data_IF_014964574736
#
_entry.id   IF_014964574736
#
_cell.length_a   1.000
_cell.length_b   1.000
_cell.length_c   1.000
_cell.angle_alpha   90.00
_cell.angle_beta   90.00
_cell.angle_gamma   90.00
#
_symmetry.space_group_name_H-M   'P 1'
#
loop_
_entity.id
_entity.type
_entity.pdbx_description
1 polymer ?
#
# COMPACT_ATOMS: atom_id res chain seq x y z
N UNK A 1 -9.85 -10.43 5.88
CA UNK A 1 -11.02 -9.66 5.92
C UNK A 1 -11.54 -9.42 4.55
N UNK A 2 -13.27 -9.38 4.36
CA UNK A 2 -13.97 -9.39 3.37
C UNK A 2 -13.71 -7.67 2.70
N UNK A 3 -14.34 -7.91 1.35
CA UNK A 3 -14.46 -6.32 0.48
C UNK A 3 -15.73 -5.66 1.67
N UNK A 4 -16.82 -6.30 2.52
CA UNK A 4 -17.32 -5.60 3.15
C UNK A 4 -17.09 -4.97 4.33
N UNK A 5 -15.88 -5.67 5.33
CA UNK A 5 -15.22 -5.14 6.78
C UNK A 5 -14.03 -4.19 5.82
N UNK A 6 -13.81 -3.88 4.93
CA UNK A 6 -12.79 -2.85 4.62
C UNK A 6 -13.30 -1.89 3.98
N UNK A 7 -14.41 -1.86 3.62
CA UNK A 7 -15.33 -0.81 3.22
C UNK A 7 -15.93 0.22 4.72
N UNK A 8 -16.23 -1.02 5.31
CA UNK A 8 -16.76 -0.53 6.73
C UNK A 8 -15.52 0.51 7.41
N UNK A 9 -14.06 -0.26 7.42
CA UNK A 9 -13.19 0.03 7.71
C UNK A 9 -12.72 1.95 7.35
N UNK A 10 -12.86 1.73 5.80
CA UNK A 10 -12.17 2.98 5.45
C UNK A 10 -13.47 3.73 5.51
N UNK A 11 -14.48 3.56 5.64
CA UNK A 11 -15.59 4.79 5.80
C UNK A 11 -15.57 5.45 6.85
N UNK A 12 -15.51 4.40 7.78
CA UNK A 12 -14.79 4.90 9.89
C UNK A 12 -13.68 5.50 9.87
N UNK A 13 -13.05 5.22 8.86
CA UNK A 13 -11.55 6.22 9.23
C UNK A 13 -11.28 7.62 8.32
N UNK A 14 -12.31 7.87 7.27
CA UNK A 14 -12.36 8.85 6.41
C UNK A 14 -13.55 9.68 6.03
N UNK A 15 -14.76 9.17 6.80
CA UNK A 15 -16.20 9.73 6.74
C UNK A 15 -16.54 9.66 6.03
N UNK A 16 -16.36 8.51 4.51
CA UNK A 16 -16.77 8.32 3.22
C UNK A 16 -16.37 6.83 2.38
N UNK A 17 -17.08 6.73 1.77
CA UNK A 17 -16.86 5.50 0.66
C UNK A 17 -15.47 5.73 -0.17
N UNK A 18 -15.24 4.30 -0.20
CA UNK A 18 -13.84 3.86 -1.02
C UNK A 18 -14.41 4.14 -2.65
N UNK A 19 -13.48 4.52 -4.00
CA UNK A 19 -13.91 5.06 -4.82
C UNK A 19 -13.63 4.10 -5.21
N UNK A 20 -12.37 3.50 -5.00
CA UNK A 20 -11.95 2.15 -5.79
C UNK A 20 -11.19 1.06 -4.77
N UNK A 21 -11.13 -0.02 -5.47
CA UNK A 21 -10.32 -1.14 -4.51
C UNK A 21 -9.55 -1.92 -5.28
N UNK A 22 -8.21 -2.31 -4.99
CA UNK A 22 -7.10 -3.04 -5.72
C UNK A 22 -6.61 -4.08 -4.78
N UNK A 23 -6.16 -5.07 -5.72
CA UNK A 23 -5.72 -5.65 -4.91
C UNK A 23 -4.38 -6.43 -5.37
N UNK A 24 -2.90 -6.10 -4.73
CA UNK A 24 -1.73 -7.02 -5.01
C UNK A 24 -1.51 -7.85 -4.33
N UNK A 25 -0.57 -9.20 -4.76
CA UNK A 25 -0.77 -10.70 -3.99
C UNK A 25 1.15 -10.07 -3.67
N UNK A 26 1.23 -11.37 -2.40
CA UNK A 26 2.28 -11.32 -2.08
C UNK A 26 2.75 -12.61 -2.74
N UNK A 27 4.18 -12.75 -3.46
CA UNK A 27 5.30 -13.76 -3.74
C UNK A 27 6.28 -14.34 -2.64
N UNK A 28 6.34 -16.07 -3.09
CA UNK A 28 7.04 -16.41 -2.80
C UNK A 28 8.24 -16.77 -3.88
N UNK A 29 9.51 -16.99 -3.73
CA UNK A 29 10.30 -17.88 -4.81
C UNK A 29 10.47 -19.00 -4.70
N UNK A 30 10.17 -20.48 -5.72
CA UNK A 30 10.36 -21.45 -6.04
C UNK A 30 11.81 -21.79 -5.74
N UNK A 31 12.77 -21.11 -6.71
CA UNK A 31 14.21 -21.30 -6.60
C UNK A 31 14.56 -20.01 -7.56
N UNK A 32 15.92 -19.65 -6.81
CA UNK A 32 16.91 -18.87 -7.91
C UNK A 32 16.91 -17.56 -7.05
N UNK A 33 17.21 -17.97 -5.58
CA UNK A 33 17.16 -17.12 -4.53
C UNK A 33 18.82 -16.49 -4.99
N UNK A 34 18.70 -15.13 -4.54
CA UNK A 34 20.02 -13.89 -4.62
C UNK A 34 20.63 -13.88 -6.44
N UNK A 35 19.85 -14.13 -6.99
CA UNK A 35 20.14 -14.74 -8.96
C UNK A 35 19.59 -13.14 -9.49
N UNK A 36 18.76 -12.90 -9.38
CA UNK A 36 17.94 -11.47 -10.07
C UNK A 36 18.79 -10.51 -9.74
N UNK A 37 19.35 -9.97 -8.93
CA UNK A 37 20.29 -8.87 -9.54
C UNK A 37 21.49 -9.31 -10.05
N UNK A 38 22.03 -9.96 -9.69
CA UNK A 38 22.88 -10.91 -10.32
C UNK A 38 22.50 -11.33 -12.17
N UNK A 39 21.65 -10.92 -12.65
CA UNK A 39 21.03 -10.81 -14.33
C UNK A 39 20.79 -12.39 -14.37
N UNK A 40 20.49 -13.45 -13.37
CA UNK A 40 20.34 -14.80 -13.39
C UNK A 40 18.51 -14.81 -13.36
N UNK A 41 18.08 -16.16 -13.99
CA UNK A 41 16.48 -16.52 -13.85
C UNK A 41 16.08 -16.76 -13.11
N UNK A 42 14.90 -16.20 -12.48
CA UNK A 42 14.12 -16.93 -11.34
C UNK A 42 13.07 -17.52 -11.10
N UNK A 43 12.07 -18.48 -10.71
CA UNK A 43 10.92 -18.76 -10.48
C UNK A 43 9.98 -18.59 -8.96
N UNK A 44 9.32 -17.50 -9.15
CA UNK A 44 8.42 -17.20 -8.76
C UNK A 44 7.41 -17.63 -8.41
N UNK A 45 6.39 -17.48 -7.62
CA UNK A 45 5.03 -17.81 -7.35
C UNK A 45 3.88 -16.71 -6.99
N UNK A 46 2.74 -15.88 -7.35
CA UNK A 46 2.19 -15.40 -6.88
C UNK A 46 1.13 -15.91 -5.72
N UNK A 47 0.86 -15.53 -4.66
CA UNK A 47 0.28 -16.10 -3.89
C UNK A 47 -1.30 -15.14 -3.91
N UNK A 48 -2.14 -16.30 -3.19
CA UNK A 48 -3.61 -15.68 -2.81
C UNK A 48 -3.84 -14.91 -1.89
N UNK A 49 -2.37 -14.84 -0.42
CA UNK A 49 -2.63 -13.51 0.36
C UNK A 49 -1.89 -12.41 -0.53
N UNK A 50 -2.02 -11.25 0.21
CA UNK A 50 -1.74 -9.81 -0.42
C UNK A 50 -2.26 -8.96 0.14
N UNK A 51 -2.06 -7.61 -0.53
CA UNK A 51 -2.43 -6.35 0.18
C UNK A 51 -3.59 -5.76 -0.78
N UNK A 52 -4.89 -5.39 -0.09
CA UNK A 52 -5.71 -4.36 -0.30
C UNK A 52 -5.74 -3.06 -0.37
N UNK A 53 -5.52 -2.45 -1.46
CA UNK A 53 -5.77 -1.37 -1.32
C UNK A 53 -7.06 -0.12 -1.35
N UNK A 54 -7.58 0.55 -0.72
CA UNK A 54 -8.66 1.39 -0.85
C UNK A 54 -8.44 2.78 -1.07
N UNK A 55 -8.86 3.63 -1.99
CA UNK A 55 -8.87 4.48 -2.13
C UNK A 55 -9.79 5.71 -2.62
N UNK A 56 -9.59 6.77 -2.40
CA UNK A 56 -10.99 7.91 -2.41
C UNK A 56 -10.17 9.20 -2.73
N UNK A 57 -10.95 10.14 -3.53
CA UNK A 57 -10.46 11.56 -3.88
C UNK A 57 -10.41 12.24 -2.42
N UNK A 58 -9.74 12.85 -1.69
CA UNK A 58 -10.13 13.82 -0.57
C UNK A 58 -10.29 15.35 -0.86
N UNK A 59 -10.16 15.62 -2.20
CA UNK A 59 -10.10 17.14 -2.92
C UNK A 59 -9.31 18.31 -2.19
N UNK A 60 -8.23 17.74 -1.27
CA UNK A 60 -7.19 18.64 -0.53
C UNK A 60 -6.11 18.30 -0.90
N UNK A 61 -4.65 19.29 -0.72
CA UNK A 61 -3.52 19.55 -1.28
C UNK A 61 -2.87 18.50 0.24
N UNK A 62 -3.60 17.18 0.62
CA UNK A 62 -3.09 16.56 1.37
C UNK A 62 -3.26 15.02 1.26
N UNK A 63 -2.00 14.37 1.62
CA UNK A 63 -2.56 12.86 1.62
C UNK A 63 -3.02 12.02 2.56
N UNK A 64 -4.12 11.41 2.90
CA UNK A 64 -3.70 10.58 4.20
C UNK A 64 -3.79 8.78 4.06
N UNK A 65 -2.72 8.22 4.67
CA UNK A 65 -2.24 6.79 4.65
C UNK A 65 -2.43 6.11 6.10
N UNK A 66 -3.83 4.90 5.70
CA UNK A 66 -3.84 4.11 6.89
C UNK A 66 -3.70 3.02 6.88
N UNK A 67 -3.23 1.68 7.91
CA UNK A 67 -2.90 0.64 7.60
C UNK A 67 -4.11 -0.01 8.57
N UNK A 68 -4.85 -0.92 8.16
CA UNK A 68 -5.46 -2.00 9.22
C UNK A 68 -4.45 -2.64 10.30
N UNK A 69 -2.76 -2.96 9.70
CA UNK A 69 -2.16 -3.52 10.65
C UNK A 69 -1.39 -2.38 11.55
N UNK A 70 -1.76 -1.05 11.61
CA UNK A 70 -1.11 -0.28 12.02
C UNK A 70 -1.78 0.56 13.16
N UNK A 71 -1.79 1.51 14.08
CA UNK A 71 -2.99 2.43 14.52
C UNK A 71 -2.93 3.53 14.04
N UNK A 72 -2.32 3.95 14.02
CA UNK A 72 -1.85 5.38 12.97
C UNK A 72 -2.38 5.67 11.56
N UNK A 73 -2.69 6.98 11.44
CA UNK A 73 -2.96 7.48 10.19
C UNK A 73 -1.98 8.86 9.95
N UNK A 74 -0.95 8.42 9.15
CA UNK A 74 -0.01 9.39 8.44
C UNK A 74 -0.77 10.43 7.51
N UNK A 75 -0.60 11.69 7.75
CA UNK A 75 -1.04 12.50 6.49
C UNK A 75 0.37 13.66 6.16
N UNK A 76 0.00 13.63 4.60
CA UNK A 76 1.30 14.12 4.63
C UNK A 76 0.95 15.57 3.42
N UNK A 77 1.67 16.60 3.11
CA UNK A 77 1.12 17.34 2.77
C UNK A 77 2.30 17.29 1.22
N UNK A 78 1.60 17.53 -0.11
CA UNK A 78 1.85 17.41 -1.27
C UNK A 78 3.35 17.85 -1.60
N UNK A 79 4.16 18.80 -0.77
CA UNK A 79 4.93 19.23 -1.20
C UNK A 79 6.25 18.52 -0.22
N UNK A 80 5.84 17.35 0.60
CA UNK A 80 6.53 16.08 0.94
C UNK A 80 6.68 15.02 0.58
N UNK A 81 6.00 14.81 -0.64
CA UNK A 81 5.98 13.98 -1.12
C UNK A 81 7.06 12.80 -1.88
N UNK A 82 8.12 13.79 -2.17
CA UNK A 82 9.49 13.99 -2.18
C UNK A 82 10.44 13.26 -1.53
N UNK A 83 9.84 13.56 0.11
CA UNK A 83 11.15 13.46 1.16
C UNK A 83 10.84 12.11 2.25
N UNK A 84 12.28 11.14 2.16
CA UNK A 84 12.09 9.90 3.05
C UNK A 84 11.49 10.46 4.23
N UNK A 85 10.64 9.73 5.03
CA UNK A 85 10.08 9.93 6.32
C UNK A 85 10.80 8.74 6.65
N UNK A 86 10.82 9.03 8.28
CA UNK A 86 12.00 8.66 9.25
C UNK A 86 11.08 7.07 9.87
N UNK A 87 11.06 5.71 9.99
CA UNK A 87 10.31 4.95 10.45
C UNK A 87 9.09 4.49 10.09
N UNK A 88 8.86 5.34 8.43
CA UNK A 88 7.19 5.40 8.31
C UNK A 88 7.29 4.11 6.78
N UNK A 89 6.16 3.35 7.68
CA UNK A 89 5.75 2.79 5.93
C UNK A 89 5.04 3.10 4.58
N UNK A 90 5.22 4.35 5.20
CA UNK A 90 4.20 5.30 4.27
C UNK A 90 5.66 5.62 3.03
N UNK A 91 6.71 5.57 3.11
CA UNK A 91 8.16 5.52 2.16
C UNK A 91 7.29 4.58 0.97
N UNK A 92 6.55 3.55 1.16
CA UNK A 92 6.63 2.36 -0.06
C UNK A 92 5.76 3.47 -0.94
N UNK A 93 4.50 3.35 -0.47
CA UNK A 93 4.07 4.34 -1.74
C UNK A 93 4.31 5.79 -2.28
N UNK A 94 5.02 6.10 -1.20
CA UNK A 94 5.85 7.46 -1.86
C UNK A 94 6.60 7.26 -2.93
N UNK A 95 7.77 5.82 -2.97
CA UNK A 95 8.88 5.91 -3.95
C UNK A 95 8.02 4.98 -5.02
N UNK A 96 6.69 5.00 -4.85
CA UNK A 96 6.06 4.80 -6.63
C UNK A 96 5.69 6.00 -7.03
N UNK A 97 5.04 6.79 -6.54
CA UNK A 97 4.32 8.29 -7.00
C UNK A 97 5.51 9.43 -7.34
N UNK A 98 7.04 9.32 -6.49
CA UNK A 98 8.11 9.91 -7.32
C UNK A 98 8.67 9.80 -7.96
#
# INVERSE_FOLDING_TARGET
MTIQELNKAFELAYGKPAEAIYFAPGRVNLIGEHTDYNGGPVFPCALSFGTKLLIAKNNKKVMNFKSLNLPEVESLKFDQLTTRLENSWVNYPLGVMA
#
